data_IF_519516521170
#
_entry.id   IF_519516521170
#
_cell.length_a   1.000
_cell.length_b   1.000
_cell.length_c   1.000
_cell.angle_alpha   90.00
_cell.angle_beta   90.00
_cell.angle_gamma   90.00
#
_symmetry.space_group_name_H-M   'P 1'
#
loop_
_entity.id
_entity.type
_entity.pdbx_description
1 polymer ?
#
# COMPACT_ATOMS: atom_id res chain seq x y z
N UNK A 1 -20.43 -1.97 11.85
CA UNK A 1 -19.79 -0.65 11.99
C UNK A 1 -19.08 -0.45 10.48
N UNK A 2 -19.13 -0.81 9.80
CA UNK A 2 -18.41 -0.58 8.16
C UNK A 2 -18.68 0.60 7.59
N UNK A 3 -19.62 0.92 7.90
CA UNK A 3 -20.20 1.80 6.64
C UNK A 3 -19.49 3.33 5.95
N UNK A 4 -18.93 3.58 7.33
CA UNK A 4 -17.93 5.43 7.14
C UNK A 4 -16.80 5.02 6.60
N UNK A 5 -16.64 3.98 6.27
CA UNK A 5 -15.19 3.60 5.80
C UNK A 5 -15.05 3.13 4.08
N UNK A 6 -16.52 3.07 3.79
CA UNK A 6 -16.55 3.01 2.50
C UNK A 6 -16.64 4.48 1.89
N UNK A 7 -15.73 4.41 0.33
CA UNK A 7 -15.66 5.36 -0.48
C UNK A 7 -16.85 5.71 -0.94
N UNK A 8 -16.81 7.38 -1.42
CA UNK A 8 -18.21 7.81 -1.99
C UNK A 8 -18.84 7.52 -2.79
N UNK A 9 -17.96 6.53 -3.63
CA UNK A 9 -18.73 6.31 -4.82
C UNK A 9 -19.07 4.84 -5.06
N UNK A 10 -19.03 4.05 -3.91
CA UNK A 10 -19.44 3.04 -3.35
C UNK A 10 -20.16 2.89 -2.31
N UNK A 11 -20.19 4.04 -1.42
CA UNK A 11 -21.97 4.49 -0.85
C UNK A 11 -22.85 4.59 -2.02
N UNK A 12 -22.35 5.54 -3.08
CA UNK A 12 -23.80 5.69 -3.84
C UNK A 12 -24.37 4.52 -4.71
N UNK A 13 -23.02 3.71 -4.86
CA UNK A 13 -23.47 2.53 -5.55
C UNK A 13 -24.57 1.71 -4.79
N UNK A 14 -24.34 1.37 -3.30
CA UNK A 14 -25.09 0.57 -2.45
C UNK A 14 -26.69 1.12 -2.00
N UNK A 15 -26.75 2.74 -2.26
CA UNK A 15 -27.75 2.77 -1.82
C UNK A 15 -28.85 3.02 -3.12
N UNK A 16 -27.80 3.11 -4.41
CA UNK A 16 -28.68 3.20 -5.41
C UNK A 16 -29.42 1.87 -5.53
N UNK A 17 -28.84 0.58 -5.30
CA UNK A 17 -29.14 -0.43 -5.56
C UNK A 17 -30.63 -0.62 -5.01
N UNK A 18 -31.25 -1.00 -6.71
CA UNK A 18 -32.50 -1.74 -6.26
C UNK A 18 -32.59 -3.38 -5.23
N UNK A 19 -31.51 -3.38 -5.13
CA UNK A 19 -31.46 -5.45 -4.84
C UNK A 19 -31.77 -4.96 -3.06
N UNK A 20 -32.39 -5.55 -1.90
CA UNK A 20 -32.40 -6.07 -1.03
C UNK A 20 -30.85 -6.38 -0.47
N UNK A 21 -30.54 -5.32 0.69
CA UNK A 21 -29.71 -5.96 1.60
C UNK A 21 -29.49 -7.56 2.54
N UNK A 22 -30.41 -7.79 2.63
CA UNK A 22 -30.73 -9.01 3.64
C UNK A 22 -30.37 -10.00 2.38
N UNK A 23 -31.15 -10.05 1.18
CA UNK A 23 -31.21 -11.21 0.04
C UNK A 23 -29.70 -11.20 -0.48
N UNK A 24 -28.65 -10.28 -0.52
CA UNK A 24 -27.20 -10.36 -0.80
C UNK A 24 -26.85 -10.92 0.11
N UNK A 25 -26.44 -10.67 1.17
CA UNK A 25 -26.04 -11.44 2.23
C UNK A 25 -26.84 -12.79 2.67
N UNK A 26 -28.09 -13.27 2.35
CA UNK A 26 -28.44 -14.45 2.70
C UNK A 26 -27.49 -14.96 1.60
N UNK A 27 -27.73 -14.49 0.01
CA UNK A 27 -26.61 -15.56 -1.22
C UNK A 27 -25.56 -15.81 -0.85
N UNK A 28 -25.13 -15.11 -0.22
CA UNK A 28 -23.44 -14.85 -0.04
C UNK A 28 -22.86 -16.17 1.40
N UNK A 29 -24.02 -16.00 2.37
CA UNK A 29 -23.54 -17.04 2.94
C UNK A 29 -24.34 -18.34 2.82
N UNK A 30 -24.76 -18.44 1.76
CA UNK A 30 -25.59 -19.65 1.32
C UNK A 30 -24.64 -20.12 0.12
N UNK A 31 -23.84 -18.99 -0.50
CA UNK A 31 -22.28 -19.52 -1.36
C UNK A 31 -21.48 -20.08 -0.42
N UNK A 32 -20.83 -19.31 0.65
CA UNK A 32 -19.83 -19.91 1.67
C UNK A 32 -20.21 -21.12 2.17
N UNK A 33 -21.13 -21.46 2.22
CA UNK A 33 -21.38 -22.28 3.21
C UNK A 33 -21.60 -23.85 2.43
N UNK A 34 -21.97 -23.52 0.65
CA UNK A 34 -22.00 -24.66 -0.16
C UNK A 34 -20.61 -24.86 -0.59
N UNK A 35 -19.52 -23.88 -0.72
CA UNK A 35 -18.05 -23.92 -0.71
C UNK A 35 -17.32 -24.72 0.58
N UNK A 36 -17.95 -24.67 1.17
CA UNK A 36 -17.35 -25.15 2.78
C UNK A 36 -17.23 -26.74 2.65
N UNK A 37 -19.13 -26.58 2.30
CA UNK A 37 -19.30 -28.24 2.03
C UNK A 37 -18.69 -29.11 1.07
N UNK A 38 -18.23 -28.47 0.05
CA UNK A 38 -17.53 -29.13 -1.03
C UNK A 38 -16.05 -29.21 -0.63
N UNK A 39 -15.57 -28.33 0.67
CA UNK A 39 -14.04 -29.16 0.79
C UNK A 39 -13.69 -27.36 0.61
N UNK A 40 -13.74 -26.27 0.19
CA UNK A 40 -13.29 -25.44 0.41
C UNK A 40 -13.38 -24.08 1.31
N UNK A 41 -12.12 -23.93 1.51
CA UNK A 41 -12.16 -22.88 2.71
C UNK A 41 -11.32 -21.82 2.54
N UNK A 42 -11.97 -20.31 2.80
CA UNK A 42 -10.58 -19.40 3.10
C UNK A 42 -9.54 -19.62 4.62
N UNK A 43 -8.52 -18.70 4.16
CA UNK A 43 -7.96 -18.65 5.57
C UNK A 43 -8.77 -17.96 7.00
N UNK A 44 -9.95 -17.35 6.81
CA UNK A 44 -10.67 -17.21 7.65
C UNK A 44 -11.95 -18.46 8.26
N UNK A 45 -12.04 -18.84 7.06
CA UNK A 45 -13.04 -20.40 7.91
C UNK A 45 -12.32 -21.55 8.29
N UNK A 46 -10.92 -21.72 7.75
CA UNK A 46 -10.13 -22.38 8.55
C UNK A 46 -9.87 -22.09 10.21
N UNK A 47 -9.75 -20.85 10.46
CA UNK A 47 -9.55 -20.35 11.67
C UNK A 47 -10.92 -20.63 12.51
N UNK A 48 -11.62 -20.18 11.94
CA UNK A 48 -13.90 -20.46 12.48
C UNK A 48 -13.46 -22.21 12.68
N UNK A 49 -13.07 -23.00 11.78
CA UNK A 49 -12.85 -24.27 11.94
C UNK A 49 -12.52 -24.74 12.81
N UNK A 50 -10.86 -24.51 13.30
CA UNK A 50 -10.02 -24.99 14.45
C UNK A 50 -10.87 -24.39 15.08
N UNK A 51 -11.26 -23.26 16.25
CA UNK A 51 -12.10 -22.38 17.12
C UNK A 51 -13.27 -23.87 17.33
N UNK A 52 -14.18 -23.81 16.31
CA UNK A 52 -15.32 -24.87 16.57
C UNK A 52 -14.51 -26.26 17.27
N UNK A 53 -13.74 -26.74 16.66
CA UNK A 53 -12.85 -27.80 16.37
C UNK A 53 -12.34 -27.98 18.27
N UNK A 54 -11.55 -27.37 18.53
CA UNK A 54 -11.07 -26.82 19.66
C UNK A 54 -12.28 -26.54 20.77
N UNK A 55 -13.17 -25.93 20.58
CA UNK A 55 -14.67 -25.64 21.63
C UNK A 55 -15.20 -27.29 21.87
N UNK A 56 -15.05 -28.00 20.82
CA UNK A 56 -16.25 -29.04 20.75
C UNK A 56 -15.40 -30.09 21.49
N UNK A 57 -15.67 -30.33 23.38
CA UNK A 57 -15.37 -31.47 23.57
C UNK A 57 -14.84 -32.78 23.23
N UNK A 58 -15.52 -33.51 22.56
CA UNK A 58 -15.26 -34.77 21.87
C UNK A 58 -14.38 -34.58 20.53
N UNK A 59 -14.14 -33.69 19.63
CA UNK A 59 -13.02 -33.32 18.79
C UNK A 59 -11.84 -32.95 19.30
N UNK A 60 -11.79 -31.83 20.10
CA UNK A 60 -10.90 -31.24 21.22
C UNK A 60 -9.76 -32.52 21.86
N UNK A 61 -10.73 -33.35 22.69
CA UNK A 61 -9.94 -34.76 23.07
C UNK A 61 -9.21 -35.51 21.80
N UNK A 62 -10.07 -35.70 21.15
CA UNK A 62 -8.91 -36.15 20.11
C UNK A 62 -7.51 -35.39 19.52
N UNK A 63 -7.92 -34.07 18.92
CA UNK A 63 -6.69 -33.16 18.08
C UNK A 63 -5.70 -32.36 19.60
N UNK A 64 -6.08 -32.63 20.65
CA UNK A 64 -5.43 -31.86 21.80
C UNK A 64 -3.91 -32.67 22.10
N UNK A 65 -4.57 -33.82 21.89
CA UNK A 65 -3.28 -35.38 22.42
C UNK A 65 -2.27 -34.93 21.94
N UNK A 66 -2.49 -35.59 20.53
CA UNK A 66 -1.33 -35.83 19.50
C UNK A 66 -0.61 -34.38 19.41
N UNK A 67 -1.57 -33.42 19.38
CA UNK A 67 -0.73 -31.92 19.10
C UNK A 67 0.49 -31.57 20.20
N UNK A 68 -0.29 -31.90 21.51
CA UNK A 68 0.84 -31.94 22.64
C UNK A 68 1.79 -32.88 22.50
N UNK A 69 1.60 -34.20 21.98
CA UNK A 69 3.10 -34.73 21.65
C UNK A 69 4.01 -34.21 21.00
N UNK A 70 3.77 -33.97 19.92
CA UNK A 70 4.42 -33.53 18.70
C UNK A 70 4.85 -32.20 18.99
N UNK A 71 4.24 -31.45 19.62
CA UNK A 71 4.95 -29.94 19.88
C UNK A 71 5.23 -29.61 21.00
N UNK A 72 6.52 -29.39 21.35
CA UNK A 72 7.01 -29.17 22.54
C UNK A 72 6.77 -27.94 23.21
N UNK A 73 6.90 -26.88 22.15
CA UNK A 73 5.83 -25.47 21.98
C UNK A 73 5.94 -25.05 20.98
N UNK A 74 4.98 -23.92 21.12
CA UNK A 74 4.37 -23.15 20.10
C UNK A 74 5.18 -21.50 19.76
N UNK A 75 6.01 -21.17 19.04
CA UNK A 75 6.60 -19.98 19.04
C UNK A 75 5.52 -19.38 17.46
N UNK A 76 5.18 -18.09 17.91
CA UNK A 76 4.29 -17.08 17.37
C UNK A 76 5.27 -15.99 16.99
N UNK A 77 5.70 -15.68 16.09
CA UNK A 77 6.56 -14.32 15.54
C UNK A 77 5.19 -13.36 15.09
N UNK A 78 5.39 -12.02 15.10
CA UNK A 78 4.42 -11.18 15.09
C UNK A 78 3.23 -10.79 15.77
N UNK A 79 3.44 -11.29 16.65
CA UNK A 79 2.23 -11.44 17.51
C UNK A 79 1.14 -10.43 17.46
N UNK A 80 1.81 -8.89 17.22
CA UNK A 80 0.69 -8.06 17.51
C UNK A 80 -0.32 -7.84 16.20
N UNK A 81 -0.01 -8.56 15.04
CA UNK A 81 -0.98 -8.34 13.76
C UNK A 81 -2.18 -10.00 14.08
N UNK A 82 -1.78 -11.08 15.32
CA UNK A 82 -2.89 -11.36 15.52
C UNK A 82 -4.32 -11.08 15.45
N UNK A 83 -5.40 -11.68 14.79
CA UNK A 83 -6.59 -11.45 14.57
C UNK A 83 -7.19 -11.93 16.46
N UNK A 84 -8.30 -11.96 16.61
CA UNK A 84 -9.17 -12.03 17.94
C UNK A 84 -9.30 -13.59 18.06
N UNK A 85 -9.87 -14.06 16.30
CA UNK A 85 -9.81 -15.90 16.68
C UNK A 85 -8.22 -16.55 16.60
N UNK A 86 -7.20 -15.86 16.35
CA UNK A 86 -5.68 -16.35 16.41
C UNK A 86 -5.77 -16.31 17.76
N UNK A 87 -5.88 -15.27 18.72
CA UNK A 87 -5.75 -15.27 20.11
C UNK A 87 -6.49 -16.24 20.75
N UNK A 88 -7.87 -16.45 20.21
CA UNK A 88 -8.34 -17.16 20.94
C UNK A 88 -8.19 -18.90 20.46
N UNK A 89 -7.45 -19.53 19.68
CA UNK A 89 -7.12 -20.10 19.35
C UNK A 89 -5.71 -20.55 19.84
N UNK A 90 -5.02 -19.70 20.57
CA UNK A 90 -3.70 -19.54 20.82
C UNK A 90 -3.90 -20.07 22.63
N UNK A 91 -5.05 -19.49 22.97
CA UNK A 91 -5.68 -19.19 24.22
C UNK A 91 -6.03 -21.23 24.54
N UNK A 92 -6.37 -21.58 23.72
CA UNK A 92 -7.35 -23.02 24.17
C UNK A 92 -5.92 -24.24 23.89
N UNK A 93 -5.01 -23.54 22.97
CA UNK A 93 -3.81 -24.17 22.81
C UNK A 93 -2.94 -24.64 24.71
N UNK A 94 -2.69 -23.26 24.63
CA UNK A 94 -1.83 -22.63 26.29
C UNK A 94 -2.87 -23.79 27.03
N UNK A 95 -4.13 -23.62 26.93
CA UNK A 95 -5.02 -24.09 28.36
C UNK A 95 -5.29 -25.66 28.29
N UNK A 96 -4.91 -26.17 27.20
CA UNK A 96 -4.71 -27.77 26.82
C UNK A 96 -3.43 -27.97 27.23
N UNK A 97 -2.30 -27.05 28.04
CA UNK A 97 -0.61 -27.28 28.10
C UNK A 97 0.02 -27.17 27.33
N UNK A 98 -0.23 -26.76 26.50
CA UNK A 98 0.44 -26.31 25.25
C UNK A 98 2.10 -25.10 25.58
N UNK A 99 2.79 -25.27 25.71
CA UNK A 99 3.87 -24.09 25.92
C UNK A 99 3.73 -23.14 24.68
N UNK A 100 3.46 -21.72 25.02
CA UNK A 100 3.36 -20.41 23.82
C UNK A 100 4.84 -19.77 23.87
N UNK A 101 5.60 -19.23 23.38
CA UNK A 101 6.13 -17.97 22.70
C UNK A 101 5.44 -17.15 22.01
N UNK A 102 4.99 -16.02 22.50
CA UNK A 102 5.29 -14.94 21.41
C UNK A 102 6.19 -13.83 21.39
N UNK A 103 5.88 -13.76 20.25
CA UNK A 103 7.28 -12.44 19.76
C UNK A 103 6.35 -11.25 19.24
N UNK A 104 6.80 -10.17 19.44
CA UNK A 104 6.11 -8.86 18.51
C UNK A 104 6.65 -7.64 19.17
N UNK A 105 6.05 -6.97 18.14
CA UNK A 105 6.60 -5.24 18.43
C UNK A 105 4.80 -4.58 18.41
N UNK A 106 4.59 -4.03 19.27
CA UNK A 106 3.42 -3.63 19.54
C UNK A 106 3.31 -2.42 18.56
N UNK A 107 4.02 -1.32 18.53
CA UNK A 107 4.89 -0.29 17.96
C UNK A 107 4.30 -0.34 16.23
N UNK A 108 4.53 -1.91 16.16
CA UNK A 108 4.82 -1.94 14.00
C UNK A 108 3.05 -2.58 14.33
N UNK A 109 2.25 -2.38 14.97
CA UNK A 109 0.77 -2.90 15.12
C UNK A 109 0.13 -2.13 13.75
N UNK A 110 0.00 -2.32 12.49
CA UNK A 110 -0.26 -1.48 11.75
C UNK A 110 -1.44 -2.54 10.59
N UNK A 111 -1.84 -3.44 10.87
CA UNK A 111 -3.22 -4.53 10.39
C UNK A 111 -4.77 -4.03 11.06
N UNK A 112 -4.80 -3.33 11.96
CA UNK A 112 -5.92 -3.12 12.63
C UNK A 112 -7.17 -2.93 11.87
N UNK A 113 -6.85 -2.83 10.40
CA UNK A 113 -8.35 -2.93 9.09
C UNK A 113 -8.23 -4.40 9.19
N UNK A 114 -7.25 -5.72 8.94
CA UNK A 114 -7.48 -6.87 9.16
C UNK A 114 -8.00 -7.30 9.98
N UNK A 115 -8.65 -6.57 11.39
CA UNK A 115 -9.13 -7.45 12.78
C UNK A 115 -7.78 -7.64 13.58
N UNK A 116 -6.72 -7.24 13.44
CA UNK A 116 -5.94 -7.24 14.23
C UNK A 116 -6.10 -6.07 15.45
N UNK A 117 -5.61 -6.57 16.88
CA UNK A 117 -6.32 -6.00 17.96
C UNK A 117 -4.97 -6.09 19.06
N UNK A 118 -4.09 -4.77 19.13
CA UNK A 118 -3.32 -4.78 19.55
C UNK A 118 -3.47 -4.68 21.18
N UNK A 119 -4.51 -4.40 21.60
CA UNK A 119 -4.81 -4.29 23.09
C UNK A 119 -4.96 -5.75 23.27
N UNK A 120 -5.89 -7.20 22.51
CA UNK A 120 -6.25 -8.13 22.73
C UNK A 120 -4.96 -9.09 23.05
N UNK A 121 -3.74 -8.56 22.31
CA UNK A 121 -2.67 -9.02 22.46
C UNK A 121 -1.80 -8.67 24.05
N UNK A 122 -2.28 -7.34 24.16
CA UNK A 122 -1.64 -7.06 25.91
C UNK A 122 -2.19 -7.92 27.00
N UNK A 123 -3.82 -8.08 27.22
CA UNK A 123 -4.56 -8.48 27.45
C UNK A 123 -4.47 -10.41 27.39
N UNK A 124 -4.10 -10.95 26.38
CA UNK A 124 -3.81 -12.47 26.34
C UNK A 124 -2.04 -12.60 27.03
N UNK A 125 -1.32 -11.50 26.54
CA UNK A 125 -0.07 -11.83 27.14
C UNK A 125 0.14 -11.99 28.74
N UNK A 126 -0.80 -10.72 29.23
CA UNK A 126 -1.40 -10.90 30.42
C UNK A 126 -1.75 -11.98 31.52
N UNK A 127 -2.43 -12.79 31.07
CA UNK A 127 -3.04 -13.96 31.15
C UNK A 127 -1.92 -15.51 31.02
N UNK A 128 -0.73 -15.26 30.55
CA UNK A 128 0.31 -16.21 30.10
C UNK A 128 0.94 -16.46 31.63
N UNK A 129 1.11 -15.32 32.47
CA UNK A 129 1.44 -15.76 33.62
C UNK A 129 3.16 -15.36 33.90
N UNK A 130 3.66 -14.40 32.75
CA UNK A 130 5.32 -14.43 32.48
C UNK A 130 5.38 -12.11 32.40
N UNK A 131 6.22 -12.16 33.01
CA UNK A 131 6.61 -11.02 33.00
C UNK A 131 7.53 -10.85 31.56
N UNK A 132 6.96 -10.06 30.45
CA UNK A 132 7.56 -10.03 29.09
C UNK A 132 9.35 -9.58 29.15
N UNK A 133 9.66 -10.74 28.42
CA UNK A 133 11.44 -10.37 28.15
C UNK A 133 11.59 -9.14 27.21
N UNK A 134 12.32 -7.59 27.42
CA UNK A 134 12.15 -6.98 26.33
C UNK A 134 13.66 -7.03 25.87
N UNK A 135 14.12 -7.06 24.46
CA UNK A 135 15.16 -6.98 23.51
C UNK A 135 15.34 -5.18 23.50
N UNK A 136 16.39 -4.76 24.22
CA UNK A 136 16.20 -3.07 23.62
C UNK A 136 17.52 -3.36 22.92
N UNK A 137 18.55 -4.30 22.10
CA UNK A 137 18.87 -4.18 21.25
C UNK A 137 18.95 -4.41 19.78
N UNK A 138 19.42 -3.16 19.11
CA UNK A 138 19.05 -3.10 17.69
C UNK A 138 20.30 -3.39 16.87
N UNK A 139 19.87 -4.32 16.12
CA UNK A 139 21.23 -5.09 15.46
C UNK A 139 20.60 -4.66 13.81
N UNK A 140 20.04 -3.56 13.51
CA UNK A 140 19.62 -3.36 11.68
C UNK A 140 20.05 -1.60 11.83
N UNK A 141 19.51 -1.16 12.98
CA UNK A 141 19.80 0.61 12.34
C UNK A 141 20.78 1.32 13.48
N UNK A 142 21.46 2.47 12.64
CA UNK A 142 22.28 3.28 13.82
C UNK A 142 21.26 4.05 14.84
N UNK A 143 22.77 4.51 16.01
CA UNK A 143 21.90 4.94 16.79
C UNK A 143 21.12 6.07 16.48
N UNK A 144 21.33 7.32 15.43
CA UNK A 144 20.87 8.16 14.95
C UNK A 144 19.12 7.55 14.68
N UNK A 145 19.09 6.51 14.04
CA UNK A 145 17.78 5.94 13.68
C UNK A 145 16.85 5.18 14.74
N UNK A 146 17.49 4.79 15.87
CA UNK A 146 17.17 4.35 16.95
C UNK A 146 16.67 5.24 18.00
N UNK A 147 17.01 6.47 18.07
CA UNK A 147 16.58 8.13 18.73
C UNK A 147 15.39 8.31 17.94
N UNK A 148 15.77 8.26 16.10
CA UNK A 148 14.30 8.62 15.61
C UNK A 148 13.19 7.72 16.23
N UNK A 149 13.33 6.54 15.83
CA UNK A 149 12.28 5.64 15.83
C UNK A 149 11.52 5.92 17.36
N UNK A 150 12.75 6.01 18.35
CA UNK A 150 12.15 6.09 20.18
C UNK A 150 10.99 7.82 19.97
N UNK A 151 11.22 8.52 19.08
CA UNK A 151 9.96 9.51 18.86
C UNK A 151 8.79 9.28 18.55
N UNK A 152 8.58 8.15 17.82
CA UNK A 152 7.40 7.73 17.06
C UNK A 152 6.73 6.27 17.70
N UNK A 153 7.27 5.95 19.22
CA UNK A 153 6.89 4.68 19.49
C UNK A 153 6.20 5.38 21.05
N UNK A 154 5.25 4.01 21.29
CA UNK A 154 4.82 4.04 22.47
C UNK A 154 5.37 4.33 24.15
N UNK A 155 4.90 5.19 25.01
CA UNK A 155 5.44 5.75 26.27
C UNK A 155 6.48 6.51 25.75
N UNK A 156 7.46 7.03 26.90
CA UNK A 156 8.55 7.10 27.47
C UNK A 156 9.65 5.91 27.51
N UNK A 157 9.75 5.14 26.67
CA UNK A 157 11.20 4.35 26.98
C UNK A 157 12.01 4.87 26.16
N UNK A 158 13.63 4.29 26.78
CA UNK A 158 14.78 4.92 26.31
C UNK A 158 15.10 4.42 24.49
N UNK A 159 15.94 4.93 23.72
CA UNK A 159 16.02 4.09 22.27
C UNK A 159 16.74 3.26 22.72
N UNK A 160 16.30 2.05 21.39
CA UNK A 160 16.96 1.11 21.87
C UNK A 160 18.65 1.18 21.09
N UNK A 161 19.59 0.42 22.13
CA UNK A 161 20.29 0.32 22.07
C UNK A 161 21.72 -0.17 20.49
N UNK A 162 22.03 0.48 19.61
CA UNK A 162 21.99 -0.05 18.01
C UNK A 162 23.98 -0.53 18.26
N UNK A 163 23.50 -2.00 18.37
CA UNK A 163 24.75 -3.13 18.56
C UNK A 163 25.69 -3.34 17.70
N UNK A 164 24.95 -3.21 15.95
CA UNK A 164 25.80 -3.61 14.89
C UNK A 164 26.66 -2.19 14.58
N UNK A 165 26.47 -0.94 14.57
CA UNK A 165 26.19 0.07 13.81
C UNK A 165 26.53 1.02 14.90
N UNK A 166 27.64 2.11 14.62
CA UNK A 166 27.97 3.37 14.95
C UNK A 166 27.84 4.59 14.23
N UNK A 167 27.30 4.67 13.07
CA UNK A 167 26.91 5.46 12.38
C UNK A 167 26.42 6.61 12.77
N UNK A 168 26.65 7.97 12.73
CA UNK A 168 26.01 9.33 13.48
C UNK A 168 25.44 10.20 12.09
N UNK A 169 24.87 9.44 11.17
CA UNK A 169 24.33 10.14 9.76
C UNK A 169 22.89 11.12 10.32
N UNK A 170 23.27 12.38 10.35
CA UNK A 170 21.81 13.08 10.93
C UNK A 170 20.69 12.68 9.95
N UNK A 171 19.43 12.90 10.95
CA UNK A 171 17.98 12.74 9.69
C UNK A 171 18.19 13.71 8.60
N UNK A 172 18.28 13.26 7.89
CA UNK A 172 17.68 14.39 6.58
C UNK A 172 16.23 15.33 6.54
N UNK A 173 16.40 16.40 6.62
CA UNK A 173 14.56 16.92 6.13
C UNK A 173 14.72 17.60 4.99
N UNK A 174 14.08 17.31 4.04
CA UNK A 174 13.95 17.78 2.72
C UNK A 174 12.77 18.56 2.75
N UNK A 175 12.85 19.83 2.52
CA UNK A 175 11.73 20.87 2.28
C UNK A 175 10.68 20.30 0.97
N UNK A 176 9.48 20.46 0.88
CA UNK A 176 8.75 19.97 0.16
C UNK A 176 7.39 21.29 -0.67
N UNK A 177 7.67 21.43 -1.77
CA UNK A 177 5.92 22.56 -2.28
C UNK A 177 5.31 21.61 -2.84
N UNK A 178 4.06 21.91 -2.46
CA UNK A 178 2.89 21.75 -2.74
C UNK A 178 2.39 22.26 -3.93
N UNK A 179 2.03 21.99 -5.59
CA UNK A 179 1.57 23.21 -6.05
C UNK A 179 -0.18 23.13 -5.98
N UNK A 180 0.16 24.52 -5.62
CA UNK A 180 -1.74 25.03 -5.65
C UNK A 180 -2.64 24.95 -6.73
N UNK A 181 -1.96 24.44 -8.01
CA UNK A 181 -2.73 23.84 -9.21
C UNK A 181 -1.97 22.43 -9.86
N UNK A 182 -2.86 21.69 -8.86
CA UNK A 182 -3.22 20.29 -9.41
C UNK A 182 -2.23 18.74 -10.22
N UNK A 183 -1.03 19.76 -9.65
CA UNK A 183 0.19 18.48 -9.62
C UNK A 183 0.26 17.77 -8.06
N UNK A 184 0.09 16.75 -7.77
CA UNK A 184 -0.12 15.91 -6.90
C UNK A 184 1.86 15.32 -6.17
N UNK A 185 2.33 15.65 -6.97
CA UNK A 185 3.91 15.60 -6.66
C UNK A 185 4.67 16.54 -5.69
N UNK A 186 5.13 15.68 -4.62
CA UNK A 186 6.15 16.60 -3.98
C UNK A 186 7.27 16.88 -4.60
N UNK A 187 7.46 17.95 -4.62
CA UNK A 187 8.86 18.72 -5.18
C UNK A 187 9.81 19.09 -4.31
N UNK A 188 10.40 19.56 -4.22
CA UNK A 188 11.42 20.59 -3.69
C UNK A 188 11.08 22.04 -3.86
N UNK A 189 11.09 22.92 -2.85
CA UNK A 189 11.25 24.12 -2.86
C UNK A 189 12.40 24.54 -4.65
N UNK A 190 13.09 23.91 -5.17
CA UNK A 190 13.78 23.96 -6.04
C UNK A 190 13.22 23.82 -7.37
N UNK A 191 12.03 23.28 -7.41
CA UNK A 191 11.54 22.24 -8.43
C UNK A 191 11.53 20.87 -8.57
N UNK A 192 12.83 20.46 -8.54
CA UNK A 192 13.56 19.07 -8.42
C UNK A 192 12.44 17.93 -7.41
N UNK A 193 12.70 17.19 -7.98
CA UNK A 193 11.91 15.24 -8.03
C UNK A 193 12.24 15.41 -6.79
N UNK A 194 11.91 15.09 -5.30
CA UNK A 194 11.93 14.93 -4.05
C UNK A 194 12.78 13.62 -4.03
N UNK A 195 12.37 12.49 -4.56
CA UNK A 195 13.35 11.04 -5.02
C UNK A 195 14.67 11.40 -5.33
N UNK A 196 14.75 12.07 -6.42
CA UNK A 196 16.24 12.59 -7.12
C UNK A 196 17.32 13.08 -6.32
N UNK A 197 16.19 14.48 -5.55
CA UNK A 197 17.12 14.89 -4.33
C UNK A 197 17.72 14.19 -2.92
N UNK A 198 16.64 13.18 -2.89
CA UNK A 198 16.88 12.19 -1.47
C UNK A 198 17.93 11.45 -2.02
N UNK A 199 18.15 10.71 -3.05
CA UNK A 199 19.01 10.21 -4.05
C UNK A 199 20.70 10.53 -3.94
N UNK A 200 20.44 11.71 -4.60
CA UNK A 200 22.06 12.49 -4.44
C UNK A 200 22.63 12.43 -3.13
N UNK A 201 21.54 12.98 -1.84
CA UNK A 201 22.07 13.13 -0.76
C UNK A 201 22.47 11.27 -0.10
N UNK A 202 21.83 10.84 -0.41
CA UNK A 202 22.11 9.33 -0.21
C UNK A 202 23.74 9.02 -0.72
N UNK A 203 24.13 9.46 -2.21
CA UNK A 203 25.19 9.10 -2.84
C UNK A 203 25.80 10.15 -1.78
N UNK A 204 26.24 11.78 -1.20
CA UNK A 204 26.72 12.24 -0.28
C UNK A 204 27.25 11.29 1.22
N UNK A 205 26.13 9.83 1.53
CA UNK A 205 26.84 8.96 2.29
C UNK A 205 27.30 7.44 2.13
N UNK A 206 27.34 7.39 0.52
CA UNK A 206 27.80 6.00 0.09
C UNK A 206 26.80 5.22 0.24
N UNK A 207 25.83 5.45 -0.07
CA UNK A 207 24.15 4.73 -0.30
C UNK A 207 23.94 4.44 -2.07
N UNK A 208 24.07 3.40 -2.63
CA UNK A 208 23.65 3.16 -3.73
C UNK A 208 21.92 3.71 -3.88
N UNK A 209 21.59 4.41 -5.34
CA UNK A 209 19.99 4.23 -5.33
C UNK A 209 19.31 2.92 -4.63
N UNK A 210 19.98 1.53 -5.28
CA UNK A 210 19.44 0.13 -5.09
C UNK A 210 18.77 -0.01 -3.84
N UNK A 211 20.03 0.62 -2.95
CA UNK A 211 19.71 0.15 -1.80
C UNK A 211 19.05 1.36 -0.95
N UNK A 212 18.52 1.68 -1.05
CA UNK A 212 17.77 3.39 -0.75
C UNK A 212 16.05 2.65 -1.43
N UNK A 213 15.18 3.39 -0.42
CA UNK A 213 13.67 2.86 -0.16
C UNK A 213 12.76 3.85 -0.31
N UNK A 214 11.83 4.22 -0.62
CA UNK A 214 11.05 5.43 -0.42
C UNK A 214 9.45 4.51 -0.28
N UNK A 215 9.25 5.69 0.73
CA UNK A 215 7.82 5.16 1.75
C UNK A 215 7.23 5.92 2.01
N UNK A 216 5.54 5.79 1.59
CA UNK A 216 4.48 6.60 1.44
C UNK A 216 3.29 6.05 2.50
N UNK A 217 2.70 6.97 3.07
CA UNK A 217 1.77 6.64 4.21
C UNK A 217 0.57 7.46 2.56
N UNK A 218 -0.03 5.75 2.57
CA UNK A 218 -1.49 5.72 1.87
C UNK A 218 -1.64 6.11 0.38
N UNK A 219 -1.75 5.42 -0.72
CA UNK A 219 -2.02 6.69 -2.39
C UNK A 219 -1.54 7.73 -2.64
N UNK A 220 -0.35 8.38 -1.57
CA UNK A 220 0.04 9.38 -1.92
C UNK A 220 1.01 9.23 -3.01
N UNK A 221 1.08 9.93 -4.45
CA UNK A 221 1.48 9.74 -5.55
C UNK A 221 3.28 9.95 -5.29
N UNK A 222 3.54 9.10 -5.06
CA UNK A 222 5.14 8.87 -4.69
C UNK A 222 5.85 9.93 -5.35
N UNK A 223 6.70 10.37 -5.83
CA UNK A 223 7.47 11.08 -6.66
C UNK A 223 8.61 10.03 -6.98
N UNK A 224 8.62 10.17 -8.77
CA UNK A 224 9.85 9.09 -9.11
C UNK A 224 8.95 7.35 -9.61
N UNK A 225 7.79 7.85 -8.97
CA UNK A 225 7.47 6.60 -9.18
C UNK A 225 6.53 7.40 -10.85
N UNK A 226 6.38 7.01 -11.99
CA UNK A 226 5.70 7.34 -12.66
C UNK A 226 4.15 6.89 -12.83
N UNK A 227 3.89 7.41 -11.54
CA UNK A 227 2.15 7.77 -11.18
C UNK A 227 1.32 8.66 -11.53
N UNK A 228 1.91 9.37 -12.72
CA UNK A 228 1.18 10.35 -13.32
C UNK A 228 0.07 9.60 -13.42
N UNK A 229 -1.28 10.25 -12.60
CA UNK A 229 -2.53 9.82 -12.64
C UNK A 229 -3.17 10.00 -14.06
N UNK A 230 -3.37 9.78 -15.03
CA UNK A 230 -3.66 9.81 -16.53
C UNK A 230 -5.39 10.38 -16.05
N UNK A 231 -5.77 11.42 -15.51
CA UNK A 231 -6.70 12.04 -15.32
C UNK A 231 -6.72 13.55 -16.04
N UNK A 232 -6.00 13.77 -16.62
CA UNK A 232 -5.56 15.40 -17.30
C UNK A 232 -6.41 15.41 -18.49
N UNK A 233 -6.45 14.66 -19.65
CA UNK A 233 -7.25 14.45 -20.80
C UNK A 233 -6.38 13.18 -21.07
N UNK A 234 -7.86 12.86 -22.41
CA UNK A 234 -8.26 11.30 -22.89
C UNK A 234 -6.58 10.69 -23.32
N UNK A 235 -6.12 12.15 -24.43
CA UNK A 235 -4.97 11.58 -25.46
C UNK A 235 -3.69 11.66 -24.34
N UNK A 236 -3.42 12.21 -23.05
CA UNK A 236 -2.57 12.03 -22.21
C UNK A 236 -2.35 10.66 -21.63
N UNK A 237 -3.50 10.34 -21.23
CA UNK A 237 -3.74 9.03 -21.05
C UNK A 237 -3.06 8.01 -21.48
N UNK A 238 -3.66 8.17 -22.89
CA UNK A 238 -2.98 7.25 -24.01
C UNK A 238 -1.89 6.81 -23.81
N UNK A 239 -1.02 8.62 -24.15
CA UNK A 239 0.43 8.30 -24.59
C UNK A 239 0.23 8.02 -23.05
N UNK A 240 0.60 7.76 -22.16
CA UNK A 240 1.22 7.24 -20.74
C UNK A 240 0.73 5.67 -21.18
N UNK A 241 -0.42 4.86 -21.91
CA UNK A 241 -0.63 3.59 -21.98
C UNK A 241 0.19 3.31 -22.78
N UNK A 242 0.25 3.87 -23.85
CA UNK A 242 1.24 3.00 -24.71
C UNK A 242 2.57 3.01 -24.56
N UNK A 243 3.04 4.00 -24.04
CA UNK A 243 4.44 4.24 -23.36
C UNK A 243 5.06 2.99 -22.58
N UNK A 244 4.00 2.57 -21.18
CA UNK A 244 4.19 1.40 -20.64
C UNK A 244 3.71 0.43 -21.10
N UNK A 245 3.19 -0.36 -21.98
CA UNK A 245 3.31 -1.55 -23.10
C UNK A 245 4.52 -1.43 -23.77
N UNK A 246 5.31 -0.65 -24.53
CA UNK A 246 6.58 -0.31 -24.78
C UNK A 246 7.62 -0.22 -23.98
N UNK A 247 7.89 -0.27 -22.51
CA UNK A 247 8.56 -0.36 -21.50
C UNK A 247 9.31 -1.74 -21.16
N UNK A 248 10.17 -2.31 -20.87
CA UNK A 248 10.88 -3.21 -20.89
C UNK A 248 11.06 -3.47 -18.99
N UNK A 249 10.48 -4.37 -18.76
CA UNK A 249 9.69 -4.34 -17.18
C UNK A 249 8.63 -4.02 -16.41
N UNK A 250 7.90 -3.69 -17.51
CA UNK A 250 6.44 -2.40 -16.48
C UNK A 250 6.07 -3.62 -15.78
N UNK A 251 5.38 -3.54 -14.52
CA UNK A 251 4.38 -4.02 -13.79
C UNK A 251 3.09 -4.70 -13.88
N UNK A 252 2.89 -5.85 -14.10
CA UNK A 252 1.72 -6.60 -13.90
C UNK A 252 0.29 -5.49 -13.80
N UNK A 253 0.28 -4.30 -12.69
CA UNK A 253 -0.73 -3.56 -12.21
C UNK A 253 -0.74 -2.44 -13.80
N UNK A 254 0.78 -2.28 -13.93
CA UNK A 254 0.69 -0.93 -15.21
C UNK A 254 0.42 -1.42 -16.29
N UNK A 255 0.28 -2.64 -16.79
CA UNK A 255 -0.26 -3.44 -17.89
C UNK A 255 -1.43 -3.10 -18.15
N UNK A 256 -2.16 -3.59 -16.70
CA UNK A 256 -3.68 -4.18 -16.12
C UNK A 256 -4.78 -2.92 -16.84
N UNK A 257 -3.81 -1.84 -15.79
CA UNK A 257 -3.96 0.32 -16.02
C UNK A 257 -3.94 0.50 -18.09
N UNK A 258 -2.93 0.10 -18.46
CA UNK A 258 -2.83 0.45 -19.97
C UNK A 258 -3.87 0.16 -20.94
N UNK A 259 -4.26 -1.49 -20.42
CA UNK A 259 -4.99 -1.85 -21.45
C UNK A 259 -6.38 -1.90 -20.84
N UNK A 260 -7.18 -1.30 -19.34
CA UNK A 260 -8.21 -0.24 -19.20
C UNK A 260 -8.22 1.09 -20.23
N UNK A 261 -7.59 1.63 -19.83
CA UNK A 261 -7.69 2.93 -20.69
C UNK A 261 -7.54 2.69 -21.85
N UNK A 262 -6.75 1.67 -23.11
CA UNK A 262 -7.14 1.52 -24.64
C UNK A 262 -8.90 1.16 -24.60
N UNK A 263 -9.54 -0.20 -23.52
CA UNK A 263 -10.23 -0.37 -24.07
C UNK A 263 -11.49 0.59 -23.80
N UNK A 264 -11.71 1.66 -22.72
CA UNK A 264 -12.57 2.99 -22.59
C UNK A 264 -12.73 3.40 -23.62
N UNK A 265 -11.01 3.63 -24.41
CA UNK A 265 -11.36 4.78 -25.54
C UNK A 265 -11.50 4.50 -26.90
N UNK A 266 -11.35 2.98 -26.87
CA UNK A 266 -12.08 2.18 -28.25
C UNK A 266 -13.41 2.18 -27.88
N UNK A 267 -13.55 1.62 -26.91
CA UNK A 267 -15.36 1.65 -26.37
C UNK A 267 -16.41 2.45 -26.64
N UNK A 268 -15.79 3.78 -25.83
CA UNK A 268 -16.07 4.93 -26.29
C UNK A 268 -16.63 5.48 -27.71
N UNK A 269 -15.95 5.23 -28.73
CA UNK A 269 -15.46 5.25 -29.50
C UNK A 269 -16.53 4.01 -30.83
N UNK A 270 -16.55 2.86 -30.50
CA UNK A 270 -17.14 2.03 -31.51
C UNK A 270 -18.70 1.54 -30.63
N UNK A 271 -18.67 2.05 -29.42
CA UNK A 271 -20.65 2.30 -29.21
C UNK A 271 -21.02 2.92 -28.29
N UNK A 272 -21.09 4.31 -29.06
CA UNK A 272 -20.92 5.75 -28.14
C UNK A 272 -22.44 5.62 -27.75
N UNK A 273 -23.18 5.13 -28.36
CA UNK A 273 -24.78 5.31 -27.31
C UNK A 273 -25.29 4.22 -26.67
N UNK A 274 -23.98 3.02 -25.79
CA UNK A 274 -24.75 2.29 -25.00
C UNK A 274 -24.04 2.99 -24.04
N UNK A 275 -24.86 2.25 -22.39
CA UNK A 275 -25.75 3.10 -21.36
C UNK A 275 -24.94 1.65 -20.43
N UNK A 276 -23.81 1.89 -19.23
CA UNK A 276 -23.88 0.73 -18.83
C UNK A 276 -22.16 0.55 -18.72
N UNK A 277 -21.60 -0.01 -17.52
CA UNK A 277 -20.13 -0.61 -17.51
C UNK A 277 -20.23 -1.25 -18.43
N UNK A 278 -18.44 -1.61 -18.92
CA UNK A 278 -17.85 -2.50 -19.94
C UNK A 278 -18.43 -3.69 -19.58
N UNK A 279 -18.75 -4.47 -18.44
CA UNK A 279 -19.66 -6.12 -18.26
C UNK A 279 -20.77 -6.15 -18.82
N UNK A 280 -21.66 -5.20 -19.11
CA UNK A 280 -22.65 -4.88 -19.83
C UNK A 280 -23.21 -4.85 -21.06
N UNK A 281 -21.73 -3.45 -21.98
CA UNK A 281 -21.60 -3.87 -23.32
C UNK A 281 -20.99 -5.05 -23.82
N UNK A 282 -19.98 -5.98 -23.19
CA UNK A 282 -19.38 -7.51 -23.02
C UNK A 282 -20.26 -8.37 -23.17
N UNK A 283 -21.44 -8.31 -22.17
CA UNK A 283 -22.94 -9.20 -22.24
C UNK A 283 -23.91 -9.26 -23.40
N UNK A 284 -23.89 -7.47 -24.06
CA UNK A 284 -24.90 -7.47 -24.63
C UNK A 284 -24.16 -7.92 -26.62
N UNK A 285 -22.82 -7.78 -26.27
CA UNK A 285 -22.43 -8.14 -27.69
C UNK A 285 -21.88 -9.48 -27.96
N UNK A 286 -21.83 -10.50 -26.60
CA UNK A 286 -21.14 -11.50 -26.58
C UNK A 286 -19.11 -11.48 -26.81
N UNK A 287 -19.07 -10.00 -26.43
CA UNK A 287 -17.50 -10.33 -26.45
C UNK A 287 -16.80 -10.88 -25.05
N UNK A 288 -15.82 -11.45 -24.87
CA UNK A 288 -14.58 -12.48 -23.98
C UNK A 288 -13.83 -10.99 -23.72
N UNK A 289 -13.49 -11.41 -22.15
CA UNK A 289 -12.65 -10.74 -21.67
C UNK A 289 -11.49 -10.74 -22.60
N UNK A 290 -11.06 -11.94 -23.06
CA UNK A 290 -9.72 -12.40 -23.50
C UNK A 290 -9.40 -11.61 -24.89
N UNK A 291 -10.43 -11.70 -25.96
CA UNK A 291 -10.95 -11.06 -27.08
C UNK A 291 -10.54 -9.27 -27.28
N UNK A 292 -11.14 -8.57 -25.70
CA UNK A 292 -10.93 -7.54 -25.21
C UNK A 292 -9.51 -6.79 -24.96
N UNK A 293 -9.07 -7.62 -24.24
CA UNK A 293 -7.35 -7.62 -23.92
C UNK A 293 -6.46 -7.39 -25.24
N UNK A 294 -6.71 -8.52 -25.77
CA UNK A 294 -5.71 -8.64 -27.44
C UNK A 294 -6.26 -7.39 -27.91
N UNK A 295 -7.41 -7.03 -27.82
CA UNK A 295 -7.33 -6.16 -28.90
C UNK A 295 -7.03 -4.44 -28.87
N UNK A 296 -7.19 -4.48 -27.24
CA UNK A 296 -6.34 -3.26 -26.58
C UNK A 296 -4.91 -3.27 -26.72
N UNK A 297 -4.68 -4.19 -26.42
CA UNK A 297 -2.64 -4.08 -26.55
C UNK A 297 -2.63 -4.17 -27.39
N UNK A 298 -2.78 -4.75 -28.72
CA UNK A 298 -2.42 -4.76 -29.93
C UNK A 298 -2.28 -3.06 -30.51
N UNK A 299 -3.73 -2.44 -30.20
CA UNK A 299 -3.95 -0.96 -30.44
C UNK A 299 -3.10 -0.16 -29.76
N UNK A 300 -2.69 -0.83 -28.99
CA UNK A 300 -1.39 -0.17 -28.16
C UNK A 300 -0.28 0.10 -28.29
N UNK A 301 0.26 -1.15 -29.13
CA UNK A 301 1.47 -2.04 -30.11
C UNK A 301 1.25 -0.74 -31.44
N UNK A 302 0.26 -0.96 -31.85
CA UNK A 302 0.06 -0.20 -33.37
C UNK A 302 0.92 1.44 -33.22
N UNK A 303 0.63 2.11 -32.13
CA UNK A 303 0.70 3.55 -31.86
C UNK A 303 1.82 3.99 -32.06
N UNK A 304 2.05 4.91 -32.73
CA UNK A 304 3.56 5.41 -33.04
C UNK A 304 4.13 6.60 -31.17
N UNK A 305 5.14 6.54 -31.30
CA UNK A 305 5.33 6.79 -29.83
C UNK A 305 4.82 8.52 -29.87
N UNK A 306 4.64 9.22 -28.54
CA UNK A 306 4.10 10.41 -28.43
C UNK A 306 4.82 11.26 -28.48
N UNK A 307 4.67 12.28 -29.29
CA UNK A 307 4.75 13.81 -29.41
C UNK A 307 4.03 14.63 -29.41
N UNK A 308 4.19 16.24 -29.31
CA UNK A 308 3.29 17.17 -29.12
C UNK A 308 2.26 17.31 -29.90
N UNK A 309 2.12 16.45 -30.65
CA UNK A 309 0.72 16.46 -32.76
C UNK A 309 0.30 15.18 -32.22
N UNK A 310 0.48 14.19 -31.55
CA UNK A 310 -0.04 12.84 -31.42
C UNK A 310 -1.27 13.02 -32.04
N UNK A 311 -2.38 13.65 -31.12
CA UNK A 311 -3.72 13.17 -31.06
C UNK A 311 -4.43 13.03 -32.46
N UNK A 312 -3.86 13.85 -33.88
CA UNK A 312 -4.90 13.11 -34.97
C UNK A 312 -3.90 11.92 -35.40
N UNK A 313 -3.14 11.80 -34.80
CA UNK A 313 -2.36 10.20 -35.37
C UNK A 313 -3.25 9.37 -34.57
N UNK A 314 -3.44 9.30 -33.51
CA UNK A 314 -4.41 8.49 -32.66
C UNK A 314 -5.89 8.22 -32.89
N UNK A 315 -6.19 9.92 -33.84
CA UNK A 315 -7.65 10.01 -33.99
C UNK A 315 -7.67 8.53 -35.61
N UNK A 316 -6.60 8.72 -36.20
CA UNK A 316 -6.60 8.15 -37.72
C UNK A 316 -6.42 6.23 -37.34
N UNK A 317 -5.59 6.20 -36.20
CA UNK A 317 -5.29 4.41 -35.76
C UNK A 317 -6.80 4.41 -35.39
N UNK A 318 -7.40 4.63 -34.14
CA UNK A 318 -8.51 4.46 -33.93
C UNK A 318 -9.95 4.36 -35.29
N UNK A 319 -9.83 5.00 -36.25
CA UNK A 319 -10.51 4.82 -37.55
C UNK A 319 -10.28 3.86 -38.48
N UNK A 320 -8.81 3.41 -38.23
CA UNK A 320 -8.20 2.66 -39.02
C UNK A 320 -8.32 1.06 -38.20
N UNK A 321 -8.82 1.11 -36.60
CA UNK A 321 -8.18 0.33 -36.09
C UNK A 321 -9.76 -1.08 -36.43
N UNK A 322 -9.59 -2.50 -36.53
CA UNK A 322 -10.82 -3.07 -36.72
C UNK A 322 -11.86 -3.40 -35.89
N UNK A 323 -12.99 -3.01 -36.07
CA UNK A 323 -13.94 -2.81 -35.13
C UNK A 323 -14.50 -4.09 -34.34
N UNK A 324 -14.75 -4.01 -33.44
CA UNK A 324 -15.47 -5.38 -32.60
C UNK A 324 -16.71 -5.82 -32.51
N UNK A 325 -17.29 -7.25 -32.62
CA UNK A 325 -18.94 -7.31 -33.36
C UNK A 325 -19.68 -6.16 -32.74
N UNK A 326 -20.58 -5.74 -33.53
CA UNK A 326 -21.99 -4.90 -33.16
C UNK A 326 -21.44 -3.57 -33.17
N UNK A 327 -20.15 -2.85 -33.31
CA UNK A 327 -19.71 -1.69 -32.94
C UNK A 327 -20.52 -0.73 -34.14
N UNK A 328 -20.74 0.51 -34.09
CA UNK A 328 -21.16 1.57 -34.99
C UNK A 328 -20.69 2.65 -34.31
N UNK A 329 -19.80 3.30 -34.71
CA UNK A 329 -19.36 4.26 -34.31
C UNK A 329 -20.04 5.58 -35.00
N UNK A 330 -20.19 6.47 -34.61
CA UNK A 330 -20.87 7.75 -34.78
C UNK A 330 -20.08 9.13 -34.95
N UNK A 331 -19.10 9.49 -36.18
CA UNK A 331 -18.75 10.97 -36.41
C UNK A 331 -17.85 10.87 -35.55
N UNK A 332 -17.67 12.27 -34.74
CA UNK A 332 -16.73 12.71 -33.69
C UNK A 332 -16.85 12.23 -32.29
N UNK A 333 -18.08 11.31 -32.58
CA UNK A 333 -17.98 11.01 -30.82
C UNK A 333 -16.96 9.67 -30.27
N UNK A 334 -16.52 10.09 -28.86
CA UNK A 334 -15.88 9.12 -28.95
C UNK A 334 -13.94 9.70 -28.79
N UNK A 335 -14.24 10.86 -30.03
CA UNK A 335 -12.72 11.27 -30.14
C UNK A 335 -11.99 11.68 -29.00
N UNK A 336 -10.78 10.98 -28.83
CA UNK A 336 -10.43 11.85 -27.18
C UNK A 336 -9.63 13.09 -27.37
N UNK A 337 -10.14 13.84 -26.68
CA UNK A 337 -9.23 15.69 -26.82
C UNK A 337 -8.14 15.98 -26.24
N UNK A 338 -7.53 16.86 -26.46
CA UNK A 338 -6.42 17.75 -25.49
C UNK A 338 -5.08 16.86 -26.37
N UNK A 339 -4.04 18.03 -25.80
CA UNK A 339 -2.52 17.64 -26.30
C UNK A 339 -1.92 16.73 -25.47
N UNK A 340 -0.94 15.85 -25.65
CA UNK A 340 0.04 15.01 -25.08
C UNK A 340 0.56 15.65 -24.02
N UNK A 341 0.73 15.60 -22.42
CA UNK A 341 1.69 15.84 -21.96
C UNK A 341 2.85 14.99 -21.96
N UNK A 342 4.01 15.36 -22.53
CA UNK A 342 5.11 14.60 -22.96
C UNK A 342 5.70 14.95 -21.66
N UNK A 343 5.90 13.92 -20.48
CA UNK A 343 6.69 13.97 -19.46
C UNK A 343 8.13 13.82 -20.04
N UNK A 344 8.81 14.43 -19.56
CA UNK A 344 10.11 14.53 -19.24
C UNK A 344 10.67 13.46 -19.13
N UNK A 345 11.74 12.58 -19.91
CA UNK A 345 12.23 10.77 -19.74
C UNK A 345 12.81 10.84 -18.37
N UNK A 346 11.74 10.88 -17.13
CA UNK A 346 12.79 10.52 -16.07
C UNK A 346 13.28 9.07 -15.74
N UNK A 347 14.39 9.65 -16.19
CA UNK A 347 15.32 7.70 -15.85
C UNK A 347 15.22 7.31 -14.56
N UNK A 348 15.05 5.97 -14.72
CA UNK A 348 14.38 5.01 -13.56
C UNK A 348 15.54 5.76 -12.38
N UNK A 349 14.71 5.68 -11.35
CA UNK A 349 16.31 6.58 -10.38
C UNK A 349 16.49 5.46 -9.72
N UNK A 350 16.18 4.65 -10.01
CA UNK A 350 17.17 3.03 -9.34
C UNK A 350 16.45 2.64 -7.92
N UNK A 351 16.07 3.50 -7.34
CA UNK A 351 14.83 3.75 -6.03
C UNK A 351 13.99 2.76 -5.48
N UNK A 352 14.01 1.59 -4.81
CA UNK A 352 13.09 0.94 -4.23
C UNK A 352 11.64 1.71 -3.84
N UNK A 353 10.66 1.37 -4.28
CA UNK A 353 9.43 2.35 -3.70
C UNK A 353 8.21 1.02 -2.98
N UNK A 354 7.67 1.28 -1.74
CA UNK A 354 7.09 0.47 -1.15
C UNK A 354 5.80 0.97 -0.22
N UNK A 355 4.25 0.68 -0.47
CA UNK A 355 3.72 1.09 0.79
C UNK A 355 3.87 0.13 2.31
N UNK A 356 3.86 1.27 3.21
CA UNK A 356 4.66 0.76 4.42
C UNK A 356 3.77 -0.44 5.02
N UNK A 357 2.55 -0.76 4.43
CA UNK A 357 1.42 -1.74 4.64
C UNK A 357 2.00 -2.87 4.04
N UNK A 358 2.91 -3.00 2.99
CA UNK A 358 3.79 -4.19 2.24
C UNK A 358 5.38 -4.13 2.94
N UNK A 359 6.19 -3.70 3.51
CA UNK A 359 7.11 -3.47 3.95
C UNK A 359 7.74 -4.49 5.29
N UNK A 360 6.55 -5.43 5.78
CA UNK A 360 7.39 -5.96 7.09
C UNK A 360 8.00 -6.85 6.23
N UNK A 361 9.44 -7.25 7.17
CA UNK A 361 10.67 -7.50 6.62
C UNK A 361 11.35 -7.13 5.55
N UNK A 362 11.10 -6.17 5.16
CA UNK A 362 12.10 -5.76 4.26
C UNK A 362 13.07 -4.18 5.24
N UNK A 363 13.85 -4.03 4.39
CA UNK A 363 14.66 -3.05 5.02
C UNK A 363 16.23 -2.66 3.69
N UNK A 364 16.63 -1.03 4.35
CA UNK A 364 17.39 -0.62 3.00
C UNK A 364 18.22 0.14 4.13
N UNK A 365 19.60 0.49 3.26
CA UNK A 365 20.48 1.65 3.69
C UNK A 365 20.18 2.98 4.16
N UNK A 366 18.87 3.08 3.23
CA UNK A 366 18.67 4.53 3.06
C UNK A 366 16.85 4.51 2.91
N UNK A 367 16.74 5.10 3.86
CA UNK A 367 14.85 5.14 3.96
C UNK A 367 14.07 6.41 3.55
N UNK A 368 13.27 6.95 2.93
CA UNK A 368 12.45 8.57 2.82
C UNK A 368 11.23 8.02 2.88
N UNK A 369 10.91 8.89 4.20
CA UNK A 369 9.39 8.96 5.15
C UNK A 369 8.42 9.91 3.84
N UNK A 370 7.96 10.16 3.18
CA UNK A 370 7.23 11.18 3.01
C UNK A 370 5.68 11.47 4.03
N UNK A 371 5.57 12.63 4.50
CA UNK A 371 4.52 13.38 5.54
C UNK A 371 3.72 13.78 4.62
N UNK A 372 2.11 13.30 4.00
CA UNK A 372 1.75 13.86 3.36
C UNK A 372 1.07 15.03 3.10
N UNK A 373 0.94 15.74 4.21
CA UNK A 373 -0.09 17.08 4.55
C UNK A 373 0.32 17.71 5.76
N UNK A 374 -0.50 18.76 5.90
CA UNK A 374 -0.33 20.33 6.63
C UNK A 374 -0.67 19.36 7.78
N UNK A 375 0.35 19.70 9.23
CA UNK A 375 -0.24 19.05 10.72
C UNK A 375 0.63 17.63 11.08
N UNK A 376 0.54 16.97 9.74
CA UNK A 376 1.98 15.74 10.18
C UNK A 376 2.68 16.24 11.20
N UNK A 377 3.72 17.27 11.24
CA UNK A 377 4.39 17.41 12.52
C UNK A 377 3.86 17.51 14.47
N UNK A 378 2.19 18.38 13.49
CA UNK A 378 1.85 18.47 15.34
C UNK A 378 0.98 17.12 15.97
N UNK A 379 0.13 16.59 14.67
CA UNK A 379 0.28 14.87 15.11
C UNK A 379 1.93 14.11 15.63
N UNK A 380 2.57 14.18 15.31
CA UNK A 380 3.77 13.36 15.35
C UNK A 380 4.15 13.99 17.13
N UNK A 381 3.90 15.80 17.35
CA UNK A 381 4.27 16.06 18.78
C UNK A 381 3.29 15.52 19.56
N UNK A 382 1.32 15.11 19.54
CA UNK A 382 0.71 15.67 19.84
C UNK A 382 0.11 14.48 20.51
N UNK A 383 -0.02 13.41 19.06
CA UNK A 383 -0.77 12.07 18.90
C UNK A 383 -0.11 11.05 20.10
N UNK A 384 -0.70 10.15 20.44
CA UNK A 384 -0.34 9.04 21.09
C UNK A 384 -0.17 7.47 20.11
N UNK A 385 0.93 7.04 19.56
CA UNK A 385 0.96 5.76 18.96
C UNK A 385 0.09 4.62 19.70
N UNK A 386 -0.08 4.66 21.02
CA UNK A 386 -0.65 3.32 21.13
C UNK A 386 -2.32 3.97 20.57
N UNK A 387 -2.62 5.10 19.83
CA UNK A 387 -4.61 5.03 19.52
C UNK A 387 -3.99 5.72 17.92
N UNK A 388 -2.66 6.04 17.70
CA UNK A 388 -2.55 6.56 15.75
C UNK A 388 -1.64 6.04 15.08
N UNK A 389 -2.83 4.73 15.03
CA UNK A 389 -2.02 4.33 13.73
C UNK A 389 -0.86 4.91 12.28
N UNK A 390 -1.50 6.14 12.21
CA UNK A 390 -0.26 6.71 11.35
C UNK A 390 1.03 7.10 12.23
N UNK A 391 0.83 7.24 13.10
CA UNK A 391 2.41 7.61 13.82
C UNK A 391 3.26 5.86 13.68
N UNK A 392 2.75 4.59 13.85
CA UNK A 392 2.87 3.29 14.33
C UNK A 392 3.11 3.06 12.75
N UNK A 393 2.53 3.43 11.45
CA UNK A 393 2.94 3.48 9.62
C UNK A 393 4.32 3.77 9.90
N UNK A 394 4.24 5.53 10.41
CA UNK A 394 5.83 6.03 10.32
C UNK A 394 6.87 5.85 10.73
N UNK A 395 6.72 4.50 12.20
CA UNK A 395 7.56 4.17 12.92
C UNK A 395 8.50 2.98 12.12
N UNK A 396 7.20 2.17 11.58
CA UNK A 396 7.73 0.95 10.59
C UNK A 396 8.51 1.62 9.48
N UNK A 397 8.34 2.63 9.13
CA UNK A 397 8.69 3.16 7.72
C UNK A 397 10.18 3.29 7.91
N UNK A 398 10.53 4.27 9.68
CA UNK A 398 11.93 4.90 10.14
C UNK A 398 13.14 3.47 9.86
N UNK A 399 11.67 2.94 10.68
CA UNK A 399 12.52 1.25 11.18
C UNK A 399 13.40 0.23 10.30
N UNK A 400 12.77 0.61 9.43
CA UNK A 400 13.31 -0.01 7.83
C UNK A 400 14.68 0.66 7.39
N UNK A 401 15.12 1.78 8.21
CA UNK A 401 16.70 1.77 7.30
C UNK A 401 17.97 1.37 8.41
N UNK A 402 18.79 1.15 7.83
CA UNK A 402 19.73 1.13 8.69
C UNK A 402 20.70 1.39 8.59
N UNK A 403 20.94 2.88 7.65
CA UNK A 403 22.03 3.82 7.79
C UNK A 403 21.21 5.46 7.89
N UNK A 404 20.83 5.33 7.31
CA UNK A 404 20.08 6.95 6.53
C UNK A 404 18.54 6.62 6.64
N UNK A 405 17.98 8.01 7.52
CA UNK A 405 17.14 8.61 7.15
C UNK A 405 16.29 9.45 6.33
N UNK A 406 15.67 9.82 6.06
CA UNK A 406 15.19 11.53 5.23
C UNK A 406 13.58 11.59 5.58
N UNK A 407 13.36 12.32 5.63
CA UNK A 407 11.71 12.90 6.11
C UNK A 407 11.40 13.95 5.22
N UNK A 408 10.60 14.01 4.11
CA UNK A 408 10.15 14.78 3.52
C UNK A 408 9.09 15.40 3.43
N UNK A 409 8.82 16.71 4.10
CA UNK A 409 7.33 17.33 4.78
C UNK A 409 7.34 19.04 3.88
N UNK A 410 6.22 19.53 4.52
CA UNK A 410 6.11 20.88 3.61
C UNK A 410 7.12 21.97 4.42
N UNK A 411 7.48 22.78 3.44
CA UNK A 411 8.48 23.96 3.81
C UNK A 411 8.46 24.73 5.44
N UNK A 412 7.03 24.73 5.42
CA UNK A 412 6.36 25.44 6.63
C UNK A 412 6.53 24.58 8.26
N UNK A 413 6.55 23.01 8.25
CA UNK A 413 6.73 22.53 9.20
C UNK A 413 8.22 22.12 9.62
N UNK A 414 9.29 22.08 8.58
CA UNK A 414 10.65 21.80 8.48
C UNK A 414 11.32 22.57 9.74
N UNK A 415 10.56 23.80 10.27
CA UNK A 415 11.26 24.07 11.30
C UNK A 415 11.12 23.64 12.87
N UNK A 416 9.61 23.76 12.45
CA UNK A 416 9.11 22.94 13.43
C UNK A 416 9.42 21.24 13.94
N UNK A 417 9.35 20.33 12.75
CA UNK A 417 10.24 18.93 12.93
C UNK A 417 11.50 19.13 13.41
N UNK A 418 12.49 20.18 13.04
CA UNK A 418 13.99 19.90 13.77
C UNK A 418 13.80 20.72 14.76
N UNK A 419 13.21 20.96 15.62
CA UNK A 419 13.17 21.60 16.70
C UNK A 419 13.03 20.49 17.56
N UNK A 420 11.74 20.11 17.60
CA UNK A 420 10.70 18.49 17.85
C UNK A 420 11.99 17.60 18.07
N UNK A 421 12.97 17.26 17.06
CA UNK A 421 13.98 16.15 16.69
C UNK A 421 15.34 16.36 17.67
N UNK A 422 15.34 18.24 17.70
CA UNK A 422 16.68 17.63 18.62
C UNK A 422 16.42 17.78 19.79
N UNK A 423 15.08 18.73 20.08
CA UNK A 423 14.59 18.24 21.56
C UNK A 423 14.88 16.84 22.32
N UNK A 424 14.70 15.75 21.19
CA UNK A 424 14.45 14.58 21.64
C UNK A 424 16.37 13.75 21.28
N UNK A 425 16.85 14.40 20.92
CA UNK A 425 18.08 14.33 20.81
C UNK A 425 18.41 13.67 19.29
N UNK A 426 17.68 14.12 18.70
CA UNK A 426 17.99 13.74 17.02
C UNK A 426 18.52 14.30 16.28
N UNK A 427 20.08 14.26 16.11
CA UNK A 427 20.55 14.57 15.14
C UNK A 427 19.74 14.94 13.49
N UNK A 428 20.00 16.50 13.05
CA UNK A 428 18.70 16.83 12.18
C UNK A 428 19.96 17.86 11.13
N UNK A 429 19.80 17.27 9.84
CA UNK A 429 20.21 18.67 8.37
C UNK A 429 18.71 18.81 7.59
N UNK A 430 18.92 20.16 7.76
CA UNK A 430 17.80 20.42 6.99
C UNK A 430 18.40 20.41 5.43
N UNK A 431 17.84 20.05 4.25
CA UNK A 431 18.69 19.93 2.72
C UNK A 431 18.37 20.34 1.39
#
# INVERSE_FOLDING_TARGET
>A
MVWNKLDYDTRQLIEASTYDRMAWQEKIFATRKSLCQQGYFTGHEARLLALWNLHNAEASAKLLPPLRSRFAEVVVDEAQDCSAADLAILQLLHDAGLPLILVGDPDQAIYAWRGAEPHALGNFAARLSHTPHRLTGNWRSSPVICHLAATLRTGQRPPDTSVMRDEDIPVLLLPTRFATSGSRHLHSPTGDNIVDVFRARAEEYAIEAKDCLVTAYKYATLPGIAREKPNTNAITSLAWARTTVHTTGASSDDLARACAIAVRTLFGYWYPGETGGLDRIMAAHRLSAGQIHRTAFAFLYSLPAPHKEWGPQVWQAMKAWPPLPGAAPQGGKGRPAGKPTLARSQLATGVRTNIVHQLKGDEADGVLLLLPDLGSVQRWATSDPATDEVLRVWYVAVTRARRLAAIALPEEEIDALAQLLKGRQVPVRVT
#
